data_IF_759481520814
#
_entry.id   IF_759481520814
#
_cell.length_a   1.000
_cell.length_b   1.000
_cell.length_c   1.000
_cell.angle_alpha   90.00
_cell.angle_beta   90.00
_cell.angle_gamma   90.00
#
_symmetry.space_group_name_H-M   'P 1'
#
loop_
_entity.id
_entity.type
_entity.pdbx_description
1 polymer ?
#
# COMPACT_ATOMS: atom_id res chain seq x y z
N UNK A 1 -24.64 -29.61 23.69
CA UNK A 1 -25.44 -28.49 22.87
C UNK A 1 -25.14 -27.15 23.05
N UNK A 2 -25.13 -26.88 24.22
CA UNK A 2 -25.18 -24.97 24.50
C UNK A 2 -23.41 -24.47 24.58
N UNK A 3 -22.53 -25.79 24.72
CA UNK A 3 -21.07 -24.97 24.76
C UNK A 3 -20.49 -24.85 23.29
N UNK A 4 -21.35 -25.65 22.53
CA UNK A 4 -20.73 -25.54 21.26
C UNK A 4 -21.44 -23.93 20.46
N UNK A 5 -22.32 -23.59 20.85
CA UNK A 5 -23.09 -22.45 20.19
C UNK A 5 -22.12 -21.04 20.94
N UNK A 6 -21.47 -21.14 21.83
CA UNK A 6 -20.36 -20.00 22.28
C UNK A 6 -19.12 -19.92 21.63
N UNK A 7 -18.78 -21.45 20.97
CA UNK A 7 -17.12 -21.13 20.46
C UNK A 7 -17.04 -20.37 19.01
N UNK A 8 -19.07 -20.64 18.08
CA UNK A 8 -18.58 -20.34 16.90
C UNK A 8 -18.87 -19.03 17.04
N UNK A 9 -19.06 -17.97 17.93
CA UNK A 9 -19.29 -16.62 18.19
C UNK A 9 -18.09 -15.64 17.90
N UNK A 10 -17.00 -16.55 18.44
CA UNK A 10 -15.77 -15.84 18.75
C UNK A 10 -14.50 -15.55 17.39
N UNK A 11 -14.78 -15.89 16.23
CA UNK A 11 -14.11 -16.32 15.38
C UNK A 11 -14.33 -14.83 14.01
N UNK A 12 -15.69 -14.34 14.57
CA UNK A 12 -15.52 -13.17 13.73
C UNK A 12 -14.87 -11.57 14.03
N UNK A 13 -13.72 -11.85 14.43
CA UNK A 13 -12.96 -10.63 14.54
C UNK A 13 -12.79 -9.99 13.16
N UNK A 14 -13.55 -9.71 12.68
CA UNK A 14 -13.07 -7.70 11.39
C UNK A 14 -11.68 -8.33 11.07
N UNK A 15 -12.16 -8.33 9.37
CA UNK A 15 -11.28 -8.19 8.70
C UNK A 15 -10.79 -6.12 8.17
N UNK A 16 -11.35 -5.57 9.20
CA UNK A 16 -11.41 -3.82 8.90
C UNK A 16 -9.85 -3.85 9.66
N UNK A 17 -9.42 -4.59 10.28
CA UNK A 17 -7.96 -3.91 11.52
C UNK A 17 -7.29 -4.31 10.55
N UNK A 18 -6.85 -5.29 10.09
CA UNK A 18 -6.11 -6.03 9.62
C UNK A 18 -5.38 -5.17 8.42
N UNK A 19 -6.39 -4.66 7.35
CA UNK A 19 -6.03 -3.42 6.92
C UNK A 19 -5.34 -2.59 6.97
N UNK A 20 -5.66 -2.25 8.30
CA UNK A 20 -5.60 -0.76 8.71
C UNK A 20 -4.06 -0.82 9.32
N UNK A 21 -3.93 -2.38 9.48
CA UNK A 21 -2.27 -2.83 10.28
C UNK A 21 -1.36 -2.79 9.06
N UNK A 22 -2.26 -3.48 7.86
CA UNK A 22 -1.07 -3.56 6.55
C UNK A 22 -0.94 -1.96 6.08
N UNK A 23 -1.65 -1.09 5.96
CA UNK A 23 -1.64 0.26 5.95
C UNK A 23 -0.15 0.98 6.10
N UNK A 24 -0.39 0.74 7.52
CA UNK A 24 0.50 1.27 8.42
C UNK A 24 2.29 0.63 8.13
N UNK A 25 2.39 -0.65 8.17
CA UNK A 25 3.23 -1.32 8.06
C UNK A 25 3.90 -0.87 6.51
N UNK A 26 2.88 -0.61 5.85
CA UNK A 26 3.66 -0.49 3.71
C UNK A 26 4.26 1.20 4.70
N UNK A 27 3.19 1.89 5.13
CA UNK A 27 4.01 3.01 5.82
C UNK A 27 5.72 3.15 5.95
N UNK A 28 5.74 2.42 7.47
CA UNK A 28 6.91 1.92 8.01
C UNK A 28 8.19 1.55 7.06
N UNK A 29 7.95 0.74 6.45
CA UNK A 29 8.71 -0.51 5.37
C UNK A 29 9.11 1.13 4.38
N UNK A 30 8.42 1.39 3.74
CA UNK A 30 8.70 2.40 3.03
C UNK A 30 9.40 4.09 2.90
N UNK A 31 8.27 4.65 3.86
CA UNK A 31 8.96 6.03 4.48
C UNK A 31 10.20 6.24 4.96
N UNK A 32 10.36 5.40 5.92
CA UNK A 32 11.51 5.72 6.75
C UNK A 32 12.37 6.07 5.96
N UNK A 33 12.61 5.17 4.59
CA UNK A 33 14.09 6.08 3.40
C UNK A 33 13.47 7.66 2.76
N UNK A 34 12.44 7.77 2.81
CA UNK A 34 12.12 8.94 2.17
C UNK A 34 12.77 10.72 1.87
N UNK A 35 13.68 10.91 1.16
CA UNK A 35 14.25 12.04 1.63
C UNK A 35 13.91 13.18 0.43
N UNK A 36 12.49 12.97 -0.34
CA UNK A 36 11.63 14.25 -0.74
C UNK A 36 10.10 13.82 -0.35
N UNK A 37 9.87 14.82 -0.48
CA UNK A 37 8.03 15.56 -0.28
C UNK A 37 7.21 14.90 -0.75
N UNK A 38 7.37 14.78 -3.17
CA UNK A 38 6.52 14.47 -3.27
C UNK A 38 7.24 12.81 -3.71
N UNK A 39 8.22 12.02 -3.36
CA UNK A 39 8.33 11.07 -3.01
C UNK A 39 7.48 10.60 -1.70
N UNK A 40 7.49 10.92 -1.42
CA UNK A 40 6.66 10.52 0.26
C UNK A 40 5.13 10.66 0.44
N UNK A 41 4.69 11.59 -0.80
CA UNK A 41 3.29 11.72 -1.14
C UNK A 41 3.17 10.47 -2.19
N UNK A 42 3.54 9.95 -3.11
CA UNK A 42 3.17 8.88 -4.13
C UNK A 42 3.72 7.38 -3.46
N UNK A 43 4.62 7.21 -2.30
CA UNK A 43 4.51 6.36 -1.05
C UNK A 43 3.44 6.10 -0.62
N UNK A 44 3.00 7.09 0.17
CA UNK A 44 1.43 7.02 0.87
C UNK A 44 0.28 7.03 -0.05
N UNK A 45 0.28 6.98 -1.19
CA UNK A 45 -0.83 6.90 -2.39
C UNK A 45 -0.89 5.66 -2.93
N UNK A 46 0.35 4.80 -2.56
CA UNK A 46 0.59 3.21 -3.27
C UNK A 46 0.05 2.67 -2.22
N UNK A 47 0.43 2.97 -0.64
CA UNK A 47 0.16 1.94 0.06
C UNK A 47 -1.38 1.87 0.52
N UNK A 48 -2.01 3.49 0.47
CA UNK A 48 -3.43 3.20 -0.01
C UNK A 48 -4.47 2.40 -0.76
N UNK A 49 -3.40 3.10 -1.86
CA UNK A 49 -4.14 2.15 -3.42
C UNK A 49 -3.74 0.20 -3.28
N UNK A 50 -3.39 -0.10 -2.02
CA UNK A 50 -2.82 -1.37 -2.31
C UNK A 50 -3.64 -1.95 -0.70
N UNK A 51 -4.24 -1.16 0.12
CA UNK A 51 -4.62 -1.90 0.98
C UNK A 51 -5.98 -0.50 1.89
N UNK A 52 -6.03 0.31 1.55
CA UNK A 52 -7.47 1.02 1.97
C UNK A 52 -8.08 1.10 0.78
N UNK A 53 -8.39 0.55 -0.09
CA UNK A 53 -9.48 0.36 -1.50
C UNK A 53 -10.40 -1.07 -1.22
N UNK A 54 -11.54 -1.39 -0.29
CA UNK A 54 -12.39 -1.94 -0.18
C UNK A 54 -13.02 -2.27 -1.83
N UNK A 55 -12.44 -2.11 -2.74
CA UNK A 55 -12.69 -2.94 -4.26
C UNK A 55 -11.65 -3.17 -4.88
N UNK A 56 -11.70 -4.08 -5.82
CA UNK A 56 -11.15 -4.97 -6.65
C UNK A 56 -10.27 -4.39 -7.38
N UNK A 57 -8.94 -4.24 -6.84
CA UNK A 57 -7.96 -3.85 -7.58
C UNK A 57 -7.40 -4.45 -8.88
N UNK A 58 -7.23 -3.73 -9.87
CA UNK A 58 -7.04 -4.81 -11.10
C UNK A 58 -5.48 -5.36 -11.11
N UNK A 59 -4.92 -5.82 -11.49
CA UNK A 59 -3.60 -6.43 -11.35
C UNK A 59 -2.71 -5.24 -11.69
N UNK A 60 -2.88 -4.52 -12.85
CA UNK A 60 -1.88 -4.00 -13.37
C UNK A 60 -2.12 -2.62 -12.45
N UNK A 61 -2.78 -2.10 -11.88
CA UNK A 61 -2.63 -1.19 -11.41
C UNK A 61 -2.12 -1.84 -9.56
N UNK A 62 -2.21 -2.74 -9.16
CA UNK A 62 -1.24 -3.41 -7.55
C UNK A 62 0.04 -3.42 -8.68
N UNK A 63 0.51 -4.24 -9.64
CA UNK A 63 1.97 -3.55 -9.97
C UNK A 63 2.35 -2.08 -10.17
N UNK A 64 1.45 -1.28 -10.73
CA UNK A 64 2.48 0.12 -10.83
C UNK A 64 2.39 0.79 -9.15
N UNK A 65 1.38 0.36 -8.31
CA UNK A 65 2.09 0.84 -7.23
C UNK A 65 2.79 0.13 -6.54
N UNK A 66 3.47 -1.38 -6.70
CA UNK A 66 4.21 -2.14 -6.37
C UNK A 66 5.89 -1.55 -6.91
N UNK A 67 5.68 -1.20 -8.27
CA UNK A 67 7.13 -0.56 -8.73
C UNK A 67 7.42 0.78 -8.08
N UNK A 68 6.23 1.80 -7.62
CA UNK A 68 6.47 3.38 -7.22
C UNK A 68 7.04 2.87 -5.97
N UNK A 69 6.42 1.97 -5.35
CA UNK A 69 6.95 1.25 -3.61
C UNK A 69 8.82 0.96 -3.98
N UNK A 70 9.06 0.01 -4.86
CA UNK A 70 10.49 -0.35 -4.28
C UNK A 70 11.02 0.67 -5.28
N UNK A 71 11.13 1.87 -5.95
CA UNK A 71 11.86 2.49 -6.67
C UNK A 71 12.15 4.08 -6.39
N UNK A 72 10.89 4.31 -5.38
CA UNK A 72 10.77 5.63 -5.18
C UNK A 72 11.91 6.03 -3.36
N UNK A 73 12.05 5.35 -2.73
CA UNK A 73 12.42 4.76 -1.54
C UNK A 73 14.32 5.99 -2.16
N UNK A 74 14.36 6.53 -1.22
CA UNK A 74 15.85 7.05 -0.86
C UNK A 74 16.34 8.64 -2.01
N UNK A 75 14.84 8.11 -2.77
CA UNK A 75 14.97 9.31 -4.05
C UNK A 75 15.23 10.94 -3.65
N UNK A 76 16.20 11.79 -3.88
CA UNK A 76 15.92 13.18 -3.29
C UNK A 76 15.93 14.20 -4.52
N UNK A 77 15.71 13.99 -5.69
CA UNK A 77 15.51 14.88 -6.93
C UNK A 77 13.86 14.52 -7.31
N UNK A 78 13.31 15.80 -6.98
CA UNK A 78 12.03 15.95 -7.34
C UNK A 78 11.60 15.35 -9.06
N UNK A 79 12.60 15.83 -10.03
CA UNK A 79 12.45 15.27 -11.29
C UNK A 79 12.75 14.12 -11.57
N UNK A 80 13.63 12.81 -10.23
CA UNK A 80 13.70 11.93 -10.75
C UNK A 80 12.50 10.95 -10.12
N UNK A 81 11.96 11.68 -9.18
CA UNK A 81 10.37 10.94 -8.61
C UNK A 81 9.41 10.99 -9.62
N UNK A 82 9.58 11.92 -10.17
CA UNK A 82 9.00 12.59 -11.60
C UNK A 82 9.28 11.01 -13.00
N UNK A 83 10.41 11.37 -13.27
CA UNK A 83 10.37 10.30 -14.10
C UNK A 83 10.11 8.59 -13.92
N UNK A 84 10.88 8.27 -12.31
CA UNK A 84 10.02 7.30 -11.77
C UNK A 84 8.63 6.87 -12.46
N UNK A 85 7.90 8.03 -11.72
CA UNK A 85 6.46 8.03 -11.78
C UNK A 85 5.80 7.64 -13.20
N UNK A 86 6.46 8.36 -14.11
CA UNK A 86 5.75 8.16 -15.31
C UNK A 86 6.50 6.62 -15.95
N UNK A 87 7.92 6.60 -15.42
CA UNK A 87 8.33 4.81 -16.26
C UNK A 87 7.45 3.75 -15.36
N UNK A 88 6.87 4.17 -14.46
CA UNK A 88 5.74 2.76 -13.41
C UNK A 88 4.58 3.08 -14.43
N UNK A 89 4.12 3.91 -14.84
CA UNK A 89 2.71 4.31 -15.31
C UNK A 89 3.17 3.98 -16.93
N UNK A 90 4.02 4.14 -17.63
CA UNK A 90 4.28 3.50 -19.32
C UNK A 90 4.48 1.97 -19.34
N UNK A 91 5.61 1.10 -18.23
CA UNK A 91 4.94 0.00 -18.00
C UNK A 91 3.93 -0.87 -17.27
N UNK A 92 3.00 -0.31 -16.94
CA UNK A 92 1.53 -1.12 -15.96
C UNK A 92 0.58 -0.19 -16.29
N UNK A 93 0.30 0.98 -16.99
CA UNK A 93 -0.82 1.20 -18.10
C UNK A 93 -1.05 0.86 -18.51
#
# INVERSE_FOLDING_TARGET
MLAMLVIVSLIFLSPICAADEAYDDCLLVHLKGAKQDYAAHLIRQACNGLYNRSGVLLEKRRLFFNCLLEHLVGVESAQAVEDIHLACGRKYD
#
